data_IF_574488653020
#
_entry.id   IF_574488653020
#
_cell.length_a   1.000
_cell.length_b   1.000
_cell.length_c   1.000
_cell.angle_alpha   90.00
_cell.angle_beta   90.00
_cell.angle_gamma   90.00
#
_symmetry.space_group_name_H-M   'P 1'
#
loop_
_entity.id
_entity.type
_entity.pdbx_description
1 polymer ?
#
# COMPACT_ATOMS: atom_id res chain seq x y z
N UNK A 1 33.61 13.96 -5.91
CA UNK A 1 32.58 12.71 -4.60
C UNK A 1 32.98 11.64 -4.92
N UNK A 2 33.24 10.74 -3.83
CA UNK A 2 33.38 9.11 -4.06
C UNK A 2 32.30 8.35 -4.38
N UNK A 3 32.30 7.67 -5.91
CA UNK A 3 31.24 6.96 -5.94
C UNK A 3 30.99 5.92 -5.04
N UNK A 4 29.99 6.49 -4.01
CA UNK A 4 29.31 5.47 -3.01
C UNK A 4 29.02 3.67 -3.93
N UNK A 5 30.05 3.20 -4.00
CA UNK A 5 30.02 1.76 -4.45
C UNK A 5 28.83 0.76 -4.37
N UNK A 6 27.85 0.84 -5.18
CA UNK A 6 26.51 -0.05 -4.89
C UNK A 6 26.57 -1.46 -4.31
N UNK A 7 27.86 -2.25 -4.65
CA UNK A 7 28.71 -3.49 -3.70
C UNK A 7 28.34 -3.34 -2.35
N UNK A 8 28.74 -1.82 -1.36
CA UNK A 8 29.02 -1.87 0.21
C UNK A 8 27.34 -1.87 0.34
N UNK A 9 26.40 -0.82 -0.06
CA UNK A 9 25.37 -0.68 0.23
C UNK A 9 24.37 -2.30 0.06
N UNK A 10 24.28 -3.04 -0.88
CA UNK A 10 23.88 -4.27 -1.34
C UNK A 10 23.99 -5.24 0.30
N UNK A 11 25.32 -5.22 0.31
CA UNK A 11 26.50 -6.11 1.32
C UNK A 11 25.57 -5.72 2.89
N UNK A 12 25.73 -4.15 2.98
CA UNK A 12 25.09 -3.86 4.45
C UNK A 12 23.76 -4.35 4.54
N UNK A 13 22.77 -4.34 3.69
CA UNK A 13 21.17 -4.69 3.57
C UNK A 13 21.35 -5.92 3.98
N UNK A 14 21.83 -7.07 3.37
CA UNK A 14 22.45 -8.09 3.26
C UNK A 14 22.72 -8.86 4.98
N UNK A 15 23.62 -7.96 5.52
CA UNK A 15 24.32 -8.08 7.09
C UNK A 15 23.35 -7.65 7.38
N UNK A 16 22.30 -6.39 7.52
CA UNK A 16 21.23 -6.13 8.34
C UNK A 16 20.06 -7.42 8.40
N UNK A 17 19.69 -7.43 7.57
CA UNK A 17 18.95 -8.91 7.33
C UNK A 17 19.15 -9.99 8.21
N UNK A 18 20.04 -10.48 7.87
CA UNK A 18 20.73 -11.49 8.47
C UNK A 18 20.71 -11.14 9.86
N UNK A 19 21.44 -10.48 10.41
CA UNK A 19 21.28 -9.85 11.78
C UNK A 19 20.21 -9.66 12.55
N UNK A 20 19.47 -8.98 11.86
CA UNK A 20 18.27 -8.57 13.13
C UNK A 20 17.29 -9.62 12.52
N UNK A 21 16.86 -10.67 11.38
CA UNK A 21 16.40 -11.94 11.39
C UNK A 21 16.71 -12.52 12.53
N UNK A 22 18.12 -13.36 12.88
CA UNK A 22 18.85 -14.12 13.39
C UNK A 22 18.87 -15.35 12.17
N UNK A 23 18.86 -15.10 11.31
CA UNK A 23 18.84 -16.43 10.57
C UNK A 23 17.56 -16.61 10.07
N UNK A 24 16.39 -15.98 10.43
CA UNK A 24 15.01 -16.93 10.06
C UNK A 24 14.67 -16.12 8.71
N UNK A 25 15.39 -15.10 8.80
CA UNK A 25 14.73 -14.43 6.58
C UNK A 25 15.98 -14.54 5.87
N UNK A 26 15.93 -15.08 4.64
CA UNK A 26 17.00 -14.44 3.61
C UNK A 26 16.32 -13.89 2.26
N UNK A 27 17.68 -13.51 1.27
CA UNK A 27 17.04 -12.97 0.44
C UNK A 27 16.75 -13.75 -0.63
N UNK A 28 15.88 -13.40 -1.40
CA UNK A 28 15.78 -14.40 -2.43
C UNK A 28 16.41 -14.06 -4.10
N UNK A 29 17.00 -15.03 -4.53
CA UNK A 29 17.64 -15.14 -5.70
C UNK A 29 17.00 -14.77 -6.79
N UNK A 30 15.95 -14.00 -7.07
CA UNK A 30 14.95 -13.69 -7.93
C UNK A 30 15.72 -12.18 -8.59
N UNK A 31 14.89 -12.04 -9.81
CA UNK A 31 15.22 -10.77 -10.30
C UNK A 31 15.41 -9.70 -9.54
N UNK A 32 14.18 -9.98 -9.19
CA UNK A 32 13.85 -8.80 -8.39
C UNK A 32 13.92 -9.23 -6.79
N UNK A 33 15.03 -9.26 -5.67
CA UNK A 33 15.43 -10.06 -4.59
C UNK A 33 14.03 -9.73 -3.60
N UNK A 34 13.40 -10.57 -2.73
CA UNK A 34 12.26 -9.76 -1.57
C UNK A 34 13.45 -10.96 -0.46
N UNK A 35 12.51 -10.09 0.63
CA UNK A 35 13.05 -11.09 2.01
C UNK A 35 11.80 -11.88 2.07
N UNK A 36 12.16 -12.98 2.58
CA UNK A 36 11.46 -14.18 2.99
C UNK A 36 11.86 -15.35 4.30
N UNK A 37 10.91 -15.59 4.71
CA UNK A 37 11.05 -16.36 5.83
C UNK A 37 11.73 -17.44 5.23
N UNK A 38 12.84 -18.37 5.74
CA UNK A 38 13.46 -19.39 5.43
C UNK A 38 13.20 -20.86 5.77
N UNK A 39 12.19 -21.36 6.36
CA UNK A 39 11.33 -22.13 6.88
C UNK A 39 9.44 -22.14 6.93
N UNK A 40 9.04 -23.03 6.61
CA UNK A 40 7.53 -22.82 6.93
C UNK A 40 7.41 -22.94 8.56
N UNK A 41 8.41 -23.64 8.94
CA UNK A 41 7.88 -23.52 10.63
C UNK A 41 7.96 -22.16 11.06
N UNK A 42 8.37 -21.44 10.14
CA UNK A 42 8.45 -19.77 11.32
C UNK A 42 6.78 -19.77 11.17
N UNK A 43 6.16 -19.98 9.83
CA UNK A 43 4.79 -19.51 9.91
C UNK A 43 4.01 -20.58 10.76
N UNK A 44 4.30 -21.52 10.62
CA UNK A 44 3.69 -22.55 11.70
C UNK A 44 3.91 -22.28 13.19
N UNK A 45 5.22 -22.10 13.59
CA UNK A 45 5.21 -21.45 15.30
C UNK A 45 4.46 -20.12 15.54
N UNK A 46 4.23 -19.25 14.40
CA UNK A 46 3.69 -18.01 14.68
C UNK A 46 2.44 -17.82 14.22
N UNK A 47 1.53 -18.19 13.77
CA UNK A 47 0.52 -18.37 13.12
C UNK A 47 -0.52 -19.77 13.35
N UNK A 48 0.52 -20.93 13.20
CA UNK A 48 -0.71 -21.86 13.55
C UNK A 48 -0.64 -22.79 14.74
N UNK A 49 0.56 -22.11 15.55
CA UNK A 49 0.66 -22.96 16.66
C UNK A 49 0.79 -21.75 17.66
N UNK A 50 -0.02 -20.84 17.64
CA UNK A 50 -0.26 -19.50 18.48
C UNK A 50 0.80 -18.73 18.61
N UNK A 51 1.98 -18.78 18.70
CA UNK A 51 3.00 -18.35 19.03
C UNK A 51 3.05 -17.00 18.95
N UNK A 52 2.19 -16.14 17.83
CA UNK A 52 2.04 -14.80 17.98
C UNK A 52 1.07 -14.47 19.37
N UNK A 53 0.13 -14.98 19.73
CA UNK A 53 -0.75 -14.89 20.99
C UNK A 53 0.19 -14.98 22.57
N UNK A 54 0.86 -16.17 21.93
CA UNK A 54 1.83 -16.22 23.60
C UNK A 54 2.99 -15.16 23.70
N UNK A 55 3.80 -14.63 22.47
CA UNK A 55 5.01 -13.44 22.50
C UNK A 55 4.18 -12.41 22.53
N UNK A 56 3.03 -12.26 22.05
CA UNK A 56 2.45 -10.77 22.06
C UNK A 56 0.93 -10.97 22.10
N UNK A 57 0.24 -11.22 23.32
CA UNK A 57 -1.08 -11.01 24.35
C UNK A 57 -1.84 -9.95 23.60
N UNK A 58 -0.68 -8.18 23.64
CA UNK A 58 -1.87 -7.35 22.88
C UNK A 58 -2.35 -7.58 21.56
N UNK A 59 -1.90 -8.84 20.55
CA UNK A 59 -1.82 -8.55 19.43
C UNK A 59 -3.61 -9.41 18.83
N UNK A 60 -3.95 -9.85 20.20
CA UNK A 60 -5.28 -10.63 19.99
C UNK A 60 -5.77 -11.52 18.86
N UNK A 61 -6.81 -11.77 18.76
CA UNK A 61 -7.02 -12.80 17.57
C UNK A 61 -6.82 -11.89 15.72
N UNK A 62 -7.03 -10.40 16.09
CA UNK A 62 -7.02 -9.67 15.18
C UNK A 62 -5.52 -9.18 14.60
N UNK A 63 -4.67 -9.95 14.64
CA UNK A 63 -3.16 -9.81 14.66
C UNK A 63 -2.91 -9.14 13.35
N UNK A 64 -3.81 -9.08 12.15
CA UNK A 64 -3.53 -9.18 10.35
C UNK A 64 -3.56 -7.91 10.55
N UNK A 65 -5.03 -7.40 10.86
CA UNK A 65 -5.91 -6.04 10.64
C UNK A 65 -4.79 -5.22 11.86
N UNK A 66 -4.20 -5.36 12.51
CA UNK A 66 -3.16 -4.50 13.32
C UNK A 66 -1.63 -4.30 12.27
N UNK A 67 -1.02 -5.72 12.09
CA UNK A 67 -0.12 -5.65 11.21
C UNK A 67 -0.37 -4.97 9.97
N UNK A 68 -1.44 -4.91 9.54
CA UNK A 68 -1.74 -3.74 8.09
C UNK A 68 -1.68 -2.47 8.42
N UNK A 69 -2.56 -2.10 9.57
CA UNK A 69 -2.50 -0.67 10.06
C UNK A 69 -1.27 -0.16 10.27
N UNK A 70 -0.27 -1.48 10.74
CA UNK A 70 1.27 -0.43 11.10
C UNK A 70 1.80 -0.13 10.14
N UNK A 71 1.81 -1.11 9.06
CA UNK A 71 2.29 -1.31 7.45
C UNK A 71 1.48 0.21 6.97
N UNK A 72 0.73 0.34 6.75
CA UNK A 72 -0.06 1.91 6.06
C UNK A 72 0.59 2.78 6.81
N UNK A 73 0.89 2.66 8.43
CA UNK A 73 1.28 3.80 8.92
C UNK A 73 2.63 4.27 8.88
N UNK A 74 3.61 2.80 8.49
CA UNK A 74 4.97 3.12 8.13
C UNK A 74 4.89 3.69 6.53
N UNK A 75 4.07 3.44 5.80
CA UNK A 75 4.15 3.71 4.52
C UNK A 75 3.68 5.06 4.41
N UNK A 76 2.60 5.33 4.96
CA UNK A 76 2.40 6.88 4.99
C UNK A 76 3.58 7.91 5.39
N UNK A 77 4.00 7.55 6.33
CA UNK A 77 5.00 8.29 7.13
C UNK A 77 6.78 8.37 6.01
N UNK A 78 7.08 6.92 5.46
CA UNK A 78 7.63 6.96 4.46
C UNK A 78 7.29 7.87 3.20
N UNK A 79 6.30 7.59 2.55
CA UNK A 79 5.79 8.54 1.48
C UNK A 79 5.51 9.71 1.19
N UNK A 80 5.01 10.48 2.58
CA UNK A 80 5.22 11.78 2.72
C UNK A 80 6.30 12.30 3.59
N UNK A 81 7.23 11.46 3.48
CA UNK A 81 8.88 12.23 4.71
C UNK A 81 9.25 13.73 3.90
N UNK A 82 9.48 14.16 4.83
CA UNK A 82 9.42 15.89 3.68
C UNK A 82 11.23 15.59 3.47
N UNK A 83 12.31 14.70 3.50
CA UNK A 83 13.36 14.70 2.45
C UNK A 83 13.00 13.69 0.94
N UNK A 84 11.65 13.32 1.00
CA UNK A 84 11.20 12.38 0.07
C UNK A 84 10.19 13.46 -0.91
N UNK A 85 9.91 14.34 -0.17
CA UNK A 85 9.45 15.45 -0.86
C UNK A 85 10.04 16.77 -1.20
N UNK A 86 10.88 16.99 -0.64
CA UNK A 86 12.37 17.87 -1.66
C UNK A 86 13.17 17.62 -2.31
N UNK A 87 12.86 15.90 -2.44
CA UNK A 87 13.71 15.52 -3.87
C UNK A 87 12.98 15.73 -4.54
N UNK A 88 11.59 15.44 -4.41
CA UNK A 88 10.33 15.37 -5.57
C UNK A 88 10.45 17.17 -6.31
N UNK A 89 10.18 17.92 -5.65
CA UNK A 89 10.08 18.97 -5.92
C UNK A 89 11.56 19.84 -6.64
N UNK A 90 12.87 19.40 -5.97
CA UNK A 90 13.68 20.18 -6.49
C UNK A 90 14.25 19.71 -8.06
N UNK A 91 13.37 18.51 -8.48
CA UNK A 91 13.51 17.79 -10.34
C UNK A 91 12.25 17.73 -10.54
N UNK A 92 10.94 18.35 -10.34
CA UNK A 92 10.03 18.18 -11.11
C UNK A 92 10.05 18.54 -12.67
N UNK A 93 11.14 19.16 -13.06
CA UNK A 93 11.14 19.14 -14.21
C UNK A 93 12.17 17.94 -15.42
N UNK A 94 12.90 17.36 -13.98
CA UNK A 94 13.27 15.85 -14.90
C UNK A 94 11.77 15.09 -15.65
N UNK A 95 12.89 14.10 -16.36
CA UNK A 95 11.99 13.33 -17.23
C UNK A 95 11.37 12.59 -16.19
N UNK A 96 10.46 11.84 -16.39
CA UNK A 96 9.76 10.74 -15.80
C UNK A 96 10.68 9.62 -14.87
N UNK A 97 11.48 9.05 -16.62
CA UNK A 97 12.18 8.14 -16.26
C UNK A 97 13.49 8.22 -15.32
N UNK A 98 13.93 9.47 -15.54
CA UNK A 98 15.24 9.87 -15.02
C UNK A 98 14.68 10.21 -13.07
N UNK A 99 13.33 10.66 -13.06
CA UNK A 99 12.91 10.51 -11.70
C UNK A 99 13.21 9.86 -11.18
N UNK A 100 12.34 8.68 -11.76
CA UNK A 100 12.14 7.24 -11.33
C UNK A 100 13.34 6.57 -10.89
N UNK A 101 14.43 6.73 -11.76
CA UNK A 101 15.81 6.02 -11.86
C UNK A 101 16.28 6.48 -10.01
N UNK A 102 16.47 7.94 -10.42
CA UNK A 102 16.95 8.49 -8.87
C UNK A 102 16.16 8.21 -7.77
N UNK A 103 14.88 8.56 -7.67
CA UNK A 103 14.01 7.98 -6.69
C UNK A 103 14.00 6.40 -6.03
N UNK A 104 14.13 5.61 -6.76
CA UNK A 104 14.46 4.16 -6.79
C UNK A 104 15.77 4.08 -6.36
N UNK A 105 16.65 4.89 -6.29
CA UNK A 105 18.52 4.77 -5.73
C UNK A 105 18.36 5.14 -4.16
N UNK A 106 17.66 6.53 -4.45
CA UNK A 106 17.09 7.16 -3.12
C UNK A 106 16.83 6.35 -2.36
N UNK A 107 15.49 6.35 -2.34
CA UNK A 107 14.38 6.08 -1.62
C UNK A 107 13.59 4.78 -2.01
N UNK A 108 14.21 3.30 -1.49
CA UNK A 108 14.57 2.19 -2.48
C UNK A 108 12.69 1.53 -1.85
N UNK A 109 12.19 1.96 -1.02
CA UNK A 109 11.40 1.14 -0.42
C UNK A 109 10.18 2.54 -1.29
N UNK A 110 10.32 3.23 -1.84
CA UNK A 110 9.29 4.35 -1.81
C UNK A 110 8.14 4.01 -3.32
N UNK A 111 8.54 2.99 -3.97
CA UNK A 111 7.56 2.34 -5.18
C UNK A 111 6.40 1.39 -3.99
N UNK A 112 7.03 0.67 -3.63
CA UNK A 112 6.45 -0.19 -2.41
C UNK A 112 5.51 0.45 -1.87
N UNK A 113 6.07 1.64 -0.70
CA UNK A 113 5.14 2.19 0.04
C UNK A 113 4.31 2.95 -0.43
N UNK A 114 4.49 3.95 -1.47
CA UNK A 114 3.20 4.47 -2.44
C UNK A 114 2.26 3.69 -3.35
N UNK A 115 2.76 2.40 -3.46
CA UNK A 115 1.54 1.09 -4.16
C UNK A 115 0.88 0.74 -3.33
N UNK A 116 1.18 0.43 -1.75
CA UNK A 116 0.38 -0.40 -1.03
C UNK A 116 0.05 0.16 0.18
N UNK A 117 0.31 1.26 0.38
CA UNK A 117 -0.64 2.09 1.53
C UNK A 117 -1.40 1.85 1.57
N UNK A 118 -2.60 1.95 0.33
CA UNK A 118 -4.06 2.11 0.43
C UNK A 118 -4.62 0.99 0.60
N UNK A 119 -4.04 -0.53 0.15
CA UNK A 119 -3.72 -2.18 0.40
C UNK A 119 -3.92 -2.34 2.20
N UNK A 120 -3.31 -2.07 2.19
CA UNK A 120 -2.52 -2.21 3.81
C UNK A 120 -3.92 -1.46 5.05
N UNK A 121 -4.22 -0.56 4.27
CA UNK A 121 -5.36 0.43 4.94
C UNK A 121 -6.64 -0.24 4.56
N UNK A 122 -7.23 -0.71 3.39
CA UNK A 122 -7.92 -1.32 2.88
C UNK A 122 -8.36 -2.88 3.77
N UNK A 123 -7.30 -3.68 4.09
CA UNK A 123 -6.61 -4.77 4.83
C UNK A 123 -6.62 -4.57 6.56
N UNK A 124 -6.30 -3.95 6.95
CA UNK A 124 -6.98 -3.03 8.26
C UNK A 124 -8.41 -2.91 9.13
N UNK A 125 -8.89 -2.14 7.69
CA UNK A 125 -10.22 -1.81 7.32
C UNK A 125 -11.52 -2.76 8.24
N UNK A 126 -11.10 -3.74 7.94
CA UNK A 126 -12.12 -5.20 9.00
C UNK A 126 -12.41 -5.10 10.42
N UNK A 127 -11.51 -4.32 10.70
CA UNK A 127 -11.35 -4.32 12.34
C UNK A 127 -11.05 -2.62 12.41
N UNK A 128 -10.10 -2.00 11.73
CA UNK A 128 -9.72 -0.69 12.35
C UNK A 128 -10.09 0.61 11.55
N UNK A 129 -11.27 0.90 12.11
CA UNK A 129 -11.49 2.33 11.40
C UNK A 129 -10.58 3.34 10.61
N UNK A 130 -10.75 3.24 8.63
CA UNK A 130 -9.51 4.07 8.06
C UNK A 130 -10.33 5.53 7.75
N UNK A 131 -11.16 6.23 8.36
CA UNK A 131 -12.35 7.05 7.58
C UNK A 131 -10.95 8.18 7.80
N UNK A 132 -10.07 8.41 9.22
CA UNK A 132 -9.56 9.48 9.30
C UNK A 132 -8.37 9.80 8.09
N UNK A 133 -7.93 8.61 8.21
CA UNK A 133 -6.49 8.24 6.94
C UNK A 133 -6.84 8.64 5.85
N UNK A 134 -8.07 7.79 5.36
CA UNK A 134 -8.63 8.70 4.49
C UNK A 134 -9.18 9.77 3.94
N UNK A 135 -9.81 10.60 4.57
CA UNK A 135 -9.75 12.15 5.00
C UNK A 135 -8.84 13.14 4.98
N UNK A 136 -7.81 12.37 5.58
CA UNK A 136 -6.67 13.36 5.89
C UNK A 136 -5.02 13.02 4.29
N UNK A 137 -5.64 11.55 3.45
CA UNK A 137 -5.04 11.37 2.62
C UNK A 137 -4.81 12.64 1.68
N UNK A 138 -3.23 13.04 1.46
CA UNK A 138 -2.94 14.15 0.40
C UNK A 138 -3.00 13.27 -0.99
N UNK A 139 -4.08 13.38 -1.37
CA UNK A 139 -4.70 12.39 -2.73
C UNK A 139 -3.67 12.62 -4.01
N UNK A 140 -3.62 13.95 -4.37
CA UNK A 140 -2.89 14.90 -5.30
C UNK A 140 -1.12 14.50 -5.10
N UNK A 141 -0.81 14.50 -4.08
CA UNK A 141 0.76 14.03 -3.66
C UNK A 141 1.22 12.44 -4.24
N UNK A 142 0.02 11.74 -3.40
CA UNK A 142 -0.06 10.36 -3.69
C UNK A 142 -0.01 9.90 -5.08
N UNK A 143 -0.90 10.68 -5.93
CA UNK A 143 -1.32 10.30 -7.60
C UNK A 143 0.25 11.14 -7.92
N UNK A 144 0.24 12.13 -7.61
CA UNK A 144 2.18 12.35 -8.23
C UNK A 144 3.40 10.88 -8.01
N UNK A 145 3.22 10.63 -6.58
CA UNK A 145 4.36 9.89 -6.53
C UNK A 145 4.05 8.24 -7.11
N UNK A 146 2.65 7.91 -6.99
CA UNK A 146 2.69 6.88 -7.89
C UNK A 146 2.48 6.80 -9.07
N UNK A 147 2.41 7.69 -9.99
CA UNK A 147 2.50 8.25 -11.49
C UNK A 147 3.79 8.05 -11.60
N UNK A 148 4.81 8.26 -11.27
CA UNK A 148 6.18 8.43 -11.46
C UNK A 148 6.81 6.66 -11.41
N UNK A 149 5.94 6.07 -10.87
CA UNK A 149 6.40 4.41 -11.09
C UNK A 149 5.75 3.98 -11.92
N UNK A 150 4.34 4.22 -12.31
CA UNK A 150 3.40 3.70 -13.53
C UNK A 150 4.33 3.78 -14.81
N UNK A 151 4.12 1.93 -15.04
CA UNK A 151 5.03 1.76 -16.84
C UNK A 151 3.82 2.39 -17.50
N UNK A 152 2.73 2.48 -17.47
CA UNK A 152 1.83 2.27 -18.47
C UNK A 152 1.15 3.16 -18.43
N UNK A 153 1.27 4.73 -19.36
CA UNK A 153 0.69 5.84 -19.55
C UNK A 153 -0.85 6.02 -19.33
N UNK A 154 -1.52 4.88 -19.91
CA UNK A 154 -2.87 4.53 -19.67
C UNK A 154 -3.20 4.43 -18.14
N UNK A 155 -2.57 3.57 -17.33
CA UNK A 155 -2.93 3.21 -15.94
C UNK A 155 -2.70 4.75 -15.00
N UNK A 156 -1.83 5.68 -15.59
CA UNK A 156 -2.23 6.98 -14.68
C UNK A 156 -2.94 7.74 -14.53
N UNK A 157 -2.72 8.03 -13.04
CA UNK A 157 -4.23 8.65 -12.31
C UNK A 157 -4.28 10.20 -12.95
N UNK A 158 -5.59 11.09 -13.38
CA UNK A 158 -4.92 12.28 -13.70
C UNK A 158 -4.91 12.71 -12.32
N UNK A 159 -4.28 14.40 -12.03
CA UNK A 159 -4.06 14.97 -10.70
C UNK A 159 -5.50 15.18 -10.30
N UNK A 160 -6.47 15.71 -10.84
CA UNK A 160 -8.24 15.38 -10.72
C UNK A 160 -8.50 14.37 -10.15
N UNK A 161 -8.00 13.09 -10.02
CA UNK A 161 -8.58 11.86 -9.40
C UNK A 161 -8.85 12.22 -8.43
N UNK A 162 -10.18 11.70 -8.03
CA UNK A 162 -10.46 11.76 -6.57
C UNK A 162 -10.34 10.36 -5.87
N UNK A 163 -10.26 10.79 -5.02
CA UNK A 163 -10.29 9.52 -3.35
C UNK A 163 -11.17 8.29 -4.48
N UNK A 164 -12.65 8.66 -4.41
CA UNK A 164 -13.19 7.39 -4.32
C UNK A 164 -13.20 6.94 -5.45
N UNK A 165 -12.36 7.56 -6.51
CA UNK A 165 -12.79 6.88 -7.78
C UNK A 165 -11.45 5.47 -7.86
N UNK A 166 -9.93 6.36 -6.97
CA UNK A 166 -9.06 5.85 -6.97
C UNK A 166 -9.52 3.81 -5.80
N UNK A 167 -10.48 4.56 -4.92
CA UNK A 167 -10.46 3.13 -4.36
C UNK A 167 -11.09 2.26 -5.33
N UNK A 168 -12.30 2.62 -6.36
CA UNK A 168 -12.98 1.55 -7.08
C UNK A 168 -12.15 1.20 -8.42
N UNK A 169 -10.92 1.95 -8.49
CA UNK A 169 -10.20 1.21 -9.42
C UNK A 169 -9.29 0.62 -9.25
N UNK A 170 -9.10 0.55 -7.55
CA UNK A 170 -8.18 -0.52 -7.06
C UNK A 170 -8.68 -1.53 -6.59
N UNK A 171 -9.85 -1.36 -6.25
CA UNK A 171 -11.03 -2.91 -5.57
C UNK A 171 -10.92 -2.51 -4.28
N UNK A 172 -10.75 -1.59 -3.44
CA UNK A 172 -10.52 -1.58 -2.10
C UNK A 172 -12.01 -1.39 -1.71
N UNK A 173 -12.77 -2.19 -1.60
CA UNK A 173 -14.28 -2.53 -1.45
C UNK A 173 -14.79 -2.03 0.06
N UNK A 174 -13.73 -1.88 1.07
CA UNK A 174 -13.84 -1.75 2.87
C UNK A 174 -13.67 -0.72 2.62
N UNK A 175 -12.51 0.07 1.85
CA UNK A 175 -12.42 1.68 1.88
C UNK A 175 -13.51 2.28 1.41
N UNK A 176 -13.72 1.87 0.11
CA UNK A 176 -15.09 2.70 -0.61
C UNK A 176 -16.35 2.49 0.76
N UNK A 177 -16.83 1.05 1.36
CA UNK A 177 -17.46 1.51 2.27
C UNK A 177 -16.87 2.52 3.50
N UNK A 178 -16.06 2.68 3.85
CA UNK A 178 -15.72 4.16 4.95
C UNK A 178 -16.19 4.81 4.24
N UNK A 179 -15.76 5.12 3.32
CA UNK A 179 -15.60 6.74 2.31
C UNK A 179 -16.63 6.99 2.44
N UNK A 180 -18.12 5.87 1.81
CA UNK A 180 -19.47 6.23 1.90
C UNK A 180 -20.68 6.85 3.10
N UNK A 181 -20.03 6.05 4.17
CA UNK A 181 -20.28 6.24 5.48
C UNK A 181 -20.08 7.55 6.08
N UNK A 182 -19.17 8.05 5.77
CA UNK A 182 -18.52 9.11 5.81
C UNK A 182 -19.50 10.48 4.77
N UNK A 183 -19.18 9.89 3.68
CA UNK A 183 -19.53 11.01 3.08
C UNK A 183 -20.55 10.63 1.74
N UNK A 184 -21.81 10.39 1.34
CA UNK A 184 -22.67 9.59 0.33
C UNK A 184 -22.69 9.85 -0.73
N UNK A 185 -22.22 10.97 -0.97
CA UNK A 185 -22.51 11.78 -2.42
C UNK A 185 -21.07 11.26 -3.54
N UNK A 186 -21.94 9.92 -4.18
CA UNK A 186 -21.20 9.72 -5.44
C UNK A 186 -20.80 10.57 -6.63
N UNK A 187 -20.04 11.92 -6.38
CA UNK A 187 -19.90 12.70 -7.23
C UNK A 187 -18.52 11.82 -8.11
N UNK A 188 -18.58 11.94 -9.43
CA UNK A 188 -17.98 11.44 -10.01
C UNK A 188 -17.03 12.28 -10.72
N UNK A 189 -15.53 11.98 -10.48
CA UNK A 189 -14.48 13.14 -10.93
C UNK A 189 -12.98 12.43 -11.11
N UNK A 190 -12.78 12.47 -12.18
CA UNK A 190 -11.29 12.29 -12.30
C UNK A 190 -10.70 11.07 -12.87
N UNK A 191 -11.81 9.94 -13.42
CA UNK A 191 -11.10 8.56 -13.80
C UNK A 191 -11.62 8.48 -15.38
N UNK A 192 -11.04 7.63 -15.95
CA UNK A 192 -11.70 6.81 -17.42
C UNK A 192 -12.90 6.54 -17.64
N UNK A 193 -13.76 6.35 -16.23
CA UNK A 193 -15.17 5.92 -16.45
C UNK A 193 -15.88 7.41 -15.39
N UNK A 194 -16.29 8.34 -15.93
CA UNK A 194 -17.32 9.79 -15.16
C UNK A 194 -17.94 9.04 -14.16
N UNK A 195 -17.92 7.51 -13.50
CA UNK A 195 -19.34 7.14 -12.59
C UNK A 195 -18.59 5.95 -12.07
N UNK A 196 -18.24 5.99 -10.68
CA UNK A 196 -17.73 5.16 -9.98
C UNK A 196 -18.38 3.76 -10.27
N UNK A 197 -19.51 3.26 -10.21
CA UNK A 197 -20.06 2.02 -10.36
C UNK A 197 -19.76 2.05 -11.82
N UNK A 198 -19.79 2.16 -13.09
CA UNK A 198 -19.17 1.70 -14.34
C UNK A 198 -17.62 1.61 -14.09
N UNK A 199 -17.07 2.19 -13.31
CA UNK A 199 -15.39 1.70 -13.39
C UNK A 199 -15.56 0.23 -12.78
N UNK A 200 -16.11 0.13 -11.52
CA UNK A 200 -15.96 -0.85 -10.65
C UNK A 200 -16.27 -2.06 -11.66
N UNK A 201 -17.66 -2.10 -12.59
CA UNK A 201 -17.83 -3.34 -13.06
C UNK A 201 -17.23 -3.05 -14.09
N UNK A 202 -16.72 -2.30 -15.23
CA UNK A 202 -15.65 -2.24 -16.35
C UNK A 202 -14.75 -3.44 -15.67
N UNK A 203 -13.95 -3.47 -14.09
CA UNK A 203 -12.98 -3.85 -13.93
C UNK A 203 -13.28 -5.44 -13.52
N UNK A 204 -14.48 -5.35 -13.52
CA UNK A 204 -15.07 -6.78 -12.99
C UNK A 204 -14.81 -6.89 -11.04
N UNK A 205 -14.39 -5.88 -10.74
CA UNK A 205 -14.50 -5.48 -9.06
C UNK A 205 -15.70 -5.92 -8.72
N UNK A 206 -16.27 -7.36 -8.46
CA UNK A 206 -17.78 -7.39 -7.47
C UNK A 206 -17.86 -6.78 -6.31
N UNK A 207 -16.71 -6.71 -5.30
CA UNK A 207 -16.74 -6.65 -4.03
C UNK A 207 -16.76 -4.50 -4.21
N UNK A 208 -16.33 -3.92 -4.86
CA UNK A 208 -16.09 -2.90 -5.03
C UNK A 208 -17.99 -2.02 -5.66
N UNK A 209 -18.38 -2.92 -6.57
CA UNK A 209 -19.58 -2.69 -6.72
C UNK A 209 -20.92 -3.36 -5.62
N UNK A 210 -20.42 -4.66 -4.79
CA UNK A 210 -21.31 -4.35 -3.71
C UNK A 210 -21.46 -2.96 -2.73
N UNK A 211 -20.26 -2.86 -2.42
CA UNK A 211 -19.22 -1.55 -1.85
C UNK A 211 -20.34 -0.46 -2.21
N UNK A 212 -20.09 -0.41 -3.57
CA UNK A 212 -20.83 0.93 -3.96
C UNK A 212 -22.65 1.21 -3.71
N UNK A 213 -23.15 -0.10 -3.95
CA UNK A 213 -24.42 -0.22 -3.82
C UNK A 213 -25.62 -0.60 -2.49
N UNK A 214 -23.76 -0.07 -0.89
CA UNK A 214 -24.51 0.09 0.00
C UNK A 214 -24.55 -1.80 0.39
N UNK A 215 -24.38 -2.22 -0.09
CA UNK A 215 -25.04 -4.31 0.13
C UNK A 215 -23.81 -4.67 1.57
N UNK A 216 -24.43 -5.72 2.16
CA UNK A 216 -23.58 -6.67 3.04
C UNK A 216 -22.23 -7.09 2.16
N UNK A 217 -21.02 -7.19 2.99
CA UNK A 217 -20.24 -7.79 2.27
C UNK A 217 -20.38 -9.55 1.80
N UNK A 218 -19.59 -10.35 1.33
CA UNK A 218 -20.32 -11.75 1.36
C UNK A 218 -20.03 -12.24 2.73
N UNK A 219 -18.65 -11.39 3.32
CA UNK A 219 -18.68 -11.99 5.10
C UNK A 219 -19.64 -11.79 6.03
N UNK A 220 -20.46 -10.94 5.56
CA UNK A 220 -21.47 -10.71 6.78
C UNK A 220 -22.61 -11.47 6.33
N UNK A 221 -22.64 -12.22 5.33
CA UNK A 221 -24.29 -12.88 5.16
C UNK A 221 -23.64 -14.24 6.04
N UNK A 222 -22.57 -14.57 6.66
CA UNK A 222 -22.96 -16.60 7.07
C UNK A 222 -22.08 -16.31 8.36
N UNK A 223 -22.03 -14.79 9.56
CA UNK A 223 -21.77 -14.43 10.60
C UNK A 223 -22.92 -14.38 11.39
N UNK A 224 -23.76 -14.72 11.24
CA UNK A 224 -25.42 -14.61 11.74
C UNK A 224 -25.35 -16.11 11.80
#
# INVERSE_FOLDING_TARGET
MPSVDTSDASDCFNKCIISSSKGLAEITKAKQPTVQFIHESVRDFLVKDKGLVELWPELRADWKSQGHDRLKSCCNAYVFHEVVEQAIDRRRSYEVQRMKKYLSIQFPFLEYASQFILSHANAAASAISQQQFIGQLPTAKWVCIVNIFEKHKVRKYSQEANILYILVDRGLSELIRTRLKDNPEISGGGGRHHHPLLTAMAKGNRDSVIALLGLPSAYQLWAG
#
